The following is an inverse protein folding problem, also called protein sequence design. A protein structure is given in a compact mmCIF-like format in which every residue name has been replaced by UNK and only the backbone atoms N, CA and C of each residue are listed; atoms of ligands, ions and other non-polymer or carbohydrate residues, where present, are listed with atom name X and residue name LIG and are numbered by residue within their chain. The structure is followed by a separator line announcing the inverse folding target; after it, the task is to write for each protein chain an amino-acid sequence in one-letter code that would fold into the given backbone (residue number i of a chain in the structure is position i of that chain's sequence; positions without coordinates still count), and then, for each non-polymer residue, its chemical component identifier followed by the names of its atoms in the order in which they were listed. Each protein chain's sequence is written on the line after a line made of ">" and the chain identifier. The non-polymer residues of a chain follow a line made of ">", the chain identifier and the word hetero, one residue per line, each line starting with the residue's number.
data_IF_327467653615
#
_entry.id   IF_327467653615
#
_cell.length_a   1.000
_cell.length_b   1.000
_cell.length_c   1.000
_cell.angle_alpha   90.00
_cell.angle_beta   90.00
_cell.angle_gamma   90.00
#
_symmetry.space_group_name_H-M   'P 1'
#
loop_
_entity.id
_entity.type
_entity.pdbx_description
1 polymer ?
#
# COMPACT_ATOMS: atom_id res chain seq x y z
N UNK A 1 -28.75 41.86 16.00
CA UNK A 1 -29.17 40.04 16.04
C UNK A 1 -29.12 39.58 14.80
N UNK A 2 -27.93 39.19 14.82
CA UNK A 2 -27.44 38.10 13.17
C UNK A 2 -28.20 37.08 13.88
N UNK A 3 -29.22 36.22 13.36
CA UNK A 3 -29.56 34.68 12.90
C UNK A 3 -28.79 34.27 12.67
N UNK A 4 -28.08 33.18 13.70
CA UNK A 4 -27.12 32.14 12.87
C UNK A 4 -28.18 31.20 12.27
N UNK A 5 -28.56 30.55 11.25
CA UNK A 5 -29.23 29.68 10.55
C UNK A 5 -28.21 28.14 10.58
N UNK A 6 -27.89 27.90 11.87
CA UNK A 6 -27.28 26.49 11.58
C UNK A 6 -27.86 25.14 11.04
N UNK A 7 -27.24 24.77 9.91
CA UNK A 7 -27.47 23.75 8.60
C UNK A 7 -27.05 22.63 9.39
N UNK A 8 -28.30 21.75 9.90
CA UNK A 8 -28.04 20.52 9.61
C UNK A 8 -28.03 19.59 9.01
N UNK A 9 -26.81 19.40 8.80
CA UNK A 9 -26.07 18.01 7.95
C UNK A 9 -26.97 16.62 8.61
N UNK A 10 -28.07 16.02 8.67
CA UNK A 10 -28.23 14.93 9.02
C UNK A 10 -27.14 13.91 7.74
N UNK A 11 -26.45 13.20 8.12
CA UNK A 11 -26.06 11.81 7.70
C UNK A 11 -26.80 10.74 8.26
N UNK A 12 -27.69 10.67 7.29
CA UNK A 12 -28.94 9.41 7.27
C UNK A 12 -27.77 8.06 6.73
N UNK A 13 -27.09 7.06 7.43
CA UNK A 13 -26.49 6.29 7.25
C UNK A 13 -27.91 5.53 6.61
N UNK A 14 -28.20 5.06 5.04
CA UNK A 14 -28.98 4.60 4.65
C UNK A 14 -28.57 3.27 4.90
N UNK A 15 -29.32 2.34 6.34
CA UNK A 15 -29.12 1.12 5.82
C UNK A 15 -29.95 0.08 5.10
N UNK A 16 -28.94 -0.14 3.81
CA UNK A 16 -29.23 -0.84 2.65
C UNK A 16 -29.04 -2.28 2.99
N UNK A 17 -30.24 -3.33 3.31
CA UNK A 17 -29.78 -4.59 3.15
C UNK A 17 -29.48 -5.30 2.10
N UNK A 18 -28.02 -6.23 2.14
CA UNK A 18 -27.49 -7.00 1.05
C UNK A 18 -28.22 -7.43 0.24
N UNK A 19 -28.97 -6.87 -0.90
CA UNK A 19 -30.10 -7.66 -1.61
C UNK A 19 -30.64 -6.57 -2.14
N UNK A 20 -31.29 -5.46 -1.88
CA UNK A 20 -32.38 -4.51 -2.40
C UNK A 20 -31.21 -4.44 -3.73
N UNK A 21 -32.53 -3.79 -4.72
CA UNK A 21 -31.47 -3.32 -6.30
C UNK A 21 -30.68 -1.84 -5.94
N UNK A 22 -31.75 -0.90 -4.91
CA UNK A 22 -30.67 0.26 -4.45
C UNK A 22 -29.54 -0.10 -3.58
N UNK A 23 -29.30 -1.26 -3.50
CA UNK A 23 -27.72 -1.21 -2.67
C UNK A 23 -26.87 -1.30 -4.13
N UNK A 24 -27.32 -2.21 -4.78
CA UNK A 24 -26.24 -2.71 -6.49
C UNK A 24 -26.03 -0.83 -6.87
N UNK A 25 -27.40 -0.57 -7.07
CA UNK A 25 -26.90 1.08 -7.46
C UNK A 25 -25.80 1.84 -6.17
N UNK A 26 -25.63 1.45 -5.76
CA UNK A 26 -24.53 2.75 -4.39
C UNK A 26 -23.51 1.56 -4.83
N UNK A 27 -23.42 0.24 -5.22
CA UNK A 27 -21.73 -0.57 -5.39
C UNK A 27 -21.64 -0.19 -6.68
N UNK A 28 -22.01 -0.06 -7.53
CA UNK A 28 -22.09 0.22 -8.92
C UNK A 28 -21.12 1.77 -9.17
N UNK A 29 -22.78 2.73 -8.91
CA UNK A 29 -21.40 3.87 -8.36
C UNK A 29 -20.73 4.48 -8.06
N UNK A 30 -19.94 3.53 -6.27
CA UNK A 30 -19.26 3.70 -6.07
C UNK A 30 -17.37 2.75 -6.91
N UNK A 31 -18.07 1.82 -7.81
CA UNK A 31 -16.45 1.27 -8.38
C UNK A 31 -16.82 2.42 -9.69
N UNK A 32 -17.80 2.75 -9.76
CA UNK A 32 -17.73 4.47 -11.14
C UNK A 32 -16.63 5.32 -10.35
N UNK A 33 -17.21 5.57 -9.33
CA UNK A 33 -16.38 6.93 -9.04
C UNK A 33 -14.57 6.41 -8.72
N UNK A 34 -14.36 5.14 -8.16
CA UNK A 34 -13.14 4.44 -7.89
C UNK A 34 -12.54 4.42 -9.20
N UNK A 35 -13.00 3.27 -10.48
CA UNK A 35 -12.82 3.13 -11.93
C UNK A 35 -13.66 3.94 -12.75
N UNK A 36 -13.20 5.09 -13.00
CA UNK A 36 -14.13 5.97 -13.73
C UNK A 36 -14.26 5.09 -15.13
N UNK A 37 -13.49 4.53 -15.98
CA UNK A 37 -13.37 3.77 -17.22
C UNK A 37 -13.47 2.17 -16.56
N UNK A 38 -14.49 1.87 -15.61
CA UNK A 38 -14.67 0.36 -15.28
C UNK A 38 -13.44 -0.73 -15.81
N UNK A 39 -12.29 -0.09 -15.62
CA UNK A 39 -11.34 -0.92 -15.84
C UNK A 39 -9.39 -0.55 -14.96
N UNK A 40 -8.61 -1.84 -14.86
CA UNK A 40 -7.58 -2.01 -13.82
C UNK A 40 -6.68 -2.89 -14.95
N UNK A 41 -5.65 -1.26 -15.40
CA UNK A 41 -5.09 -1.91 -16.31
C UNK A 41 -3.23 -1.56 -15.48
N UNK A 42 -3.23 -0.66 -14.42
CA UNK A 42 -2.00 -1.13 -14.05
C UNK A 42 -2.28 -0.91 -12.25
N UNK A 43 -1.27 -2.44 -11.70
CA UNK A 43 -1.69 -2.63 -10.56
C UNK A 43 -0.13 -2.44 -9.71
N UNK A 44 -0.13 -1.88 -8.55
CA UNK A 44 1.28 -1.85 -7.47
C UNK A 44 0.95 -2.62 -6.69
N UNK A 45 1.68 -4.14 -6.40
CA UNK A 45 1.84 -4.47 -5.23
C UNK A 45 3.11 -4.13 -4.67
N UNK A 46 2.69 -4.03 -2.69
CA UNK A 46 3.82 -3.39 -1.79
C UNK A 46 3.80 -4.54 -0.75
N UNK A 47 5.31 -5.08 -0.81
CA UNK A 47 5.40 -5.73 0.48
C UNK A 47 6.01 -4.73 0.91
N UNK A 48 5.37 -4.07 2.23
CA UNK A 48 6.24 -3.57 3.74
C UNK A 48 7.60 -4.02 4.35
N UNK A 49 7.73 -3.20 4.99
CA UNK A 49 9.54 -3.75 5.83
C UNK A 49 8.98 -4.60 6.47
N UNK A 50 10.01 -5.67 6.73
CA UNK A 50 9.42 -6.77 7.80
C UNK A 50 9.36 -6.87 9.08
N UNK A 51 9.49 -5.20 9.82
CA UNK A 51 9.62 -4.48 10.91
C UNK A 51 9.35 -3.09 10.77
N UNK A 52 9.28 -2.35 12.63
CA UNK A 52 9.72 -0.89 11.67
C UNK A 52 10.94 -0.37 12.41
N UNK A 53 10.76 0.51 12.33
CA UNK A 53 12.18 1.00 12.90
C UNK A 53 13.02 0.73 14.55
N UNK A 54 11.75 0.69 15.66
CA UNK A 54 11.97 0.15 16.64
C UNK A 54 12.65 -1.21 16.66
N UNK A 55 12.39 -1.97 15.54
CA UNK A 55 12.65 -3.72 15.39
C UNK A 55 14.07 -3.10 14.62
N UNK A 56 14.30 -2.42 13.64
CA UNK A 56 15.53 -2.17 13.19
C UNK A 56 17.01 -2.22 13.64
N UNK A 57 17.77 -3.31 13.79
CA UNK A 57 18.62 -2.64 14.32
C UNK A 57 20.17 -2.94 13.04
N UNK A 58 20.95 -1.54 12.91
CA UNK A 58 21.32 -1.29 11.55
C UNK A 58 22.61 -2.48 11.46
N UNK A 59 23.32 -2.39 12.58
CA UNK A 59 24.32 -3.44 12.68
C UNK A 59 24.15 -4.40 11.72
N UNK A 60 23.08 -5.38 12.26
CA UNK A 60 22.63 -6.30 11.70
C UNK A 60 22.11 -6.25 10.48
N UNK A 61 21.07 -5.85 10.03
CA UNK A 61 21.65 -5.15 8.32
C UNK A 61 22.42 -4.22 7.68
N UNK A 62 23.64 -3.72 8.47
CA UNK A 62 24.70 -3.66 7.55
C UNK A 62 25.66 -4.37 7.56
N UNK A 63 25.47 -5.99 8.21
CA UNK A 63 26.24 -7.20 8.18
C UNK A 63 25.59 -8.34 6.79
N UNK A 64 24.23 -7.71 6.73
CA UNK A 64 23.36 -8.38 5.72
C UNK A 64 22.91 -9.60 6.33
N UNK A 65 22.74 -9.48 7.80
CA UNK A 65 22.20 -10.63 8.28
C UNK A 65 20.41 -10.85 8.51
N UNK A 66 19.84 -10.09 8.12
CA UNK A 66 17.91 -9.21 7.98
C UNK A 66 17.81 -10.66 6.64
N UNK A 67 16.73 -11.49 7.15
CA UNK A 67 15.88 -11.40 5.64
C UNK A 67 15.39 -10.89 4.89
N UNK A 68 15.01 -11.35 3.71
CA UNK A 68 14.25 -10.48 2.46
C UNK A 68 13.52 -11.87 2.02
N UNK A 69 12.61 -11.83 2.68
CA UNK A 69 11.35 -12.90 1.99
C UNK A 69 10.93 -12.56 0.63
N UNK A 70 10.97 -12.84 -0.87
CA UNK A 70 10.40 -12.92 -1.78
C UNK A 70 9.00 -12.68 -1.51
N UNK A 71 8.21 -11.68 -2.12
CA UNK A 71 7.11 -11.58 -2.13
C UNK A 71 6.06 -12.55 -3.08
N UNK A 72 6.23 -13.53 -2.74
CA UNK A 72 5.60 -14.25 -3.60
C UNK A 72 3.96 -14.74 -3.39
N UNK A 73 2.96 -14.31 -2.79
CA UNK A 73 1.70 -14.06 -2.92
C UNK A 73 1.27 -13.35 -4.01
N UNK A 74 1.97 -12.27 -3.82
CA UNK A 74 2.07 -11.04 -4.91
C UNK A 74 2.55 -11.16 -6.16
N UNK A 75 3.51 -12.08 -6.28
CA UNK A 75 3.85 -12.88 -7.57
C UNK A 75 3.09 -13.82 -8.19
N UNK A 76 2.74 -14.53 -7.14
CA UNK A 76 1.84 -15.68 -8.06
C UNK A 76 0.68 -14.98 -8.76
N UNK A 77 -0.21 -14.12 -8.21
CA UNK A 77 -1.01 -13.43 -8.19
C UNK A 77 -0.54 -12.04 -9.53
N UNK A 78 0.62 -10.86 -9.10
CA UNK A 78 0.84 -10.52 -11.09
C UNK A 78 1.06 -12.02 -11.68
N UNK A 79 1.56 -12.77 -11.65
CA UNK A 79 1.89 -13.80 -12.86
C UNK A 79 0.66 -14.43 -13.57
N UNK A 80 -0.54 -14.38 -12.70
CA UNK A 80 -1.47 -14.57 -13.16
C UNK A 80 -2.51 -13.10 -14.00
N UNK A 81 -2.49 -12.43 -13.71
CA UNK A 81 -2.88 -10.57 -14.31
C UNK A 81 -1.74 -10.59 -15.32
N UNK A 82 -1.21 -10.39 -15.31
CA UNK A 82 -0.13 -10.57 -16.32
C UNK A 82 -0.47 -11.52 -17.85
N UNK A 83 -0.85 -12.19 -17.42
CA UNK A 83 -1.80 -12.97 -18.45
C UNK A 83 -2.58 -12.72 -19.12
N UNK A 84 -3.37 -11.90 -18.51
CA UNK A 84 -4.74 -11.47 -18.54
C UNK A 84 -4.81 -9.88 -19.64
N UNK A 85 -3.47 -9.67 -19.94
CA UNK A 85 -2.68 -8.32 -20.07
C UNK A 85 -2.92 -6.88 -19.34
N UNK A 86 -3.12 -7.28 -17.75
CA UNK A 86 -2.56 -6.46 -17.23
C UNK A 86 -1.32 -6.16 -16.42
N UNK A 87 -0.78 -4.76 -16.42
CA UNK A 87 0.46 -4.67 -16.07
C UNK A 87 0.97 -4.56 -14.51
N UNK A 88 1.62 -5.11 -14.14
CA UNK A 88 2.24 -5.28 -12.39
C UNK A 88 3.47 -5.00 -12.37
N UNK A 89 3.35 -4.15 -11.24
CA UNK A 89 4.86 -3.64 -10.61
C UNK A 89 5.00 -4.52 -9.14
N UNK A 90 5.27 -4.62 -8.67
CA UNK A 90 5.59 -5.45 -7.26
C UNK A 90 6.77 -4.46 -6.17
N UNK A 91 6.51 -3.70 -5.35
CA UNK A 91 7.59 -3.00 -4.72
C UNK A 91 7.69 -3.82 -3.17
N UNK A 92 9.06 -4.00 -3.02
CA UNK A 92 9.62 -4.67 -2.00
C UNK A 92 10.30 -3.40 -1.18
N UNK A 93 9.75 -2.83 -0.17
CA UNK A 93 10.04 -2.35 0.60
C UNK A 93 11.12 -2.60 1.31
N UNK A 94 11.04 -3.75 2.21
CA UNK A 94 11.67 -4.39 2.62
C UNK A 94 13.57 -4.40 2.59
N UNK A 95 13.34 -4.65 0.86
CA UNK A 95 14.84 -4.77 0.09
C UNK A 95 15.59 -3.72 -0.12
N UNK A 96 14.37 -2.54 -0.39
CA UNK A 96 14.85 -1.23 -0.12
C UNK A 96 15.18 -0.82 0.57
N UNK A 97 14.41 -0.62 2.16
CA UNK A 97 15.62 -0.67 3.25
C UNK A 97 16.80 -1.60 3.29
N UNK A 98 16.82 -2.77 2.98
CA UNK A 98 17.87 -3.71 3.39
C UNK A 98 19.49 -2.66 2.55
N UNK A 99 19.06 -2.49 1.45
CA UNK A 99 19.62 -2.07 0.48
C UNK A 99 20.26 -0.73 0.96
N UNK A 100 19.60 0.18 1.02
CA UNK A 100 19.91 1.69 1.80
C UNK A 100 20.56 1.13 2.67
N UNK A 101 20.59 0.31 3.69
CA UNK A 101 21.55 0.01 5.20
C UNK A 101 22.74 -0.29 4.80
N UNK A 102 22.53 -1.31 3.79
CA UNK A 102 24.27 -2.22 3.38
C UNK A 102 25.12 -0.77 2.49
N UNK A 103 24.44 -0.19 1.98
CA UNK A 103 25.11 1.19 1.49
C UNK A 103 25.37 2.56 1.89
N UNK A 104 24.66 2.27 3.77
CA UNK A 104 25.45 3.63 3.64
C UNK A 104 26.37 3.79 4.59
N UNK A 105 27.10 4.86 4.58
CA UNK A 105 28.74 4.65 5.13
C UNK A 105 28.57 4.81 6.59
N UNK A 106 27.64 5.12 7.31
CA UNK A 106 27.65 4.86 8.86
C UNK A 106 25.85 4.67 9.26
N UNK A 107 25.69 4.73 10.89
CA UNK A 107 23.97 4.68 11.13
C UNK A 107 23.44 5.62 10.96
N UNK A 108 24.17 7.14 11.28
CA UNK A 108 24.07 8.52 11.63
C UNK A 108 23.36 8.74 9.68
N UNK A 109 23.88 8.21 8.76
CA UNK A 109 23.46 8.42 7.68
C UNK A 109 22.30 7.75 6.82
N UNK A 110 21.83 6.57 7.85
CA UNK A 110 20.67 5.62 7.46
C UNK A 110 19.59 6.19 8.07
N UNK A 111 18.42 6.63 7.33
CA UNK A 111 16.95 6.39 8.29
C UNK A 111 16.16 5.52 7.31
N UNK A 112 16.03 4.74 8.54
CA UNK A 112 15.06 3.77 8.05
C UNK A 112 13.50 4.10 7.80
N UNK A 113 12.62 5.21 8.14
CA UNK A 113 11.70 5.96 7.45
C UNK A 113 11.83 6.65 6.43
N UNK A 114 12.81 7.21 6.15
CA UNK A 114 12.99 8.22 5.01
C UNK A 114 13.19 7.41 3.62
N UNK A 115 14.03 6.21 3.84
CA UNK A 115 14.32 5.09 2.40
C UNK A 115 12.88 5.34 2.40
N UNK A 116 12.37 4.11 3.24
CA UNK A 116 10.66 3.73 3.03
C UNK A 116 9.71 4.59 1.84
N UNK A 117 9.54 5.99 2.68
CA UNK A 117 8.82 6.60 2.08
C UNK A 117 8.89 6.82 1.11
N UNK A 118 10.00 8.03 1.02
CA UNK A 118 10.22 8.57 -0.76
C UNK A 118 10.48 7.35 -1.71
N UNK A 119 10.93 6.30 -1.32
CA UNK A 119 10.73 5.14 -2.16
C UNK A 119 9.22 4.90 -2.51
N UNK A 120 8.78 5.04 -1.55
CA UNK A 120 7.56 4.09 -1.96
C UNK A 120 6.63 5.37 -2.95
N UNK A 121 6.53 6.76 -2.36
CA UNK A 121 6.27 8.46 -2.98
C UNK A 121 6.73 7.99 -4.45
N UNK A 122 8.21 8.03 -4.59
CA UNK A 122 8.58 7.93 -5.95
C UNK A 122 8.24 7.12 -6.97
N UNK A 123 7.80 5.67 -6.37
CA UNK A 123 6.67 4.64 -7.01
C UNK A 123 5.80 4.84 -7.66
N UNK A 124 5.25 5.18 -6.82
CA UNK A 124 3.48 6.04 -6.85
C UNK A 124 3.33 6.68 -7.85
N UNK A 125 4.31 7.88 -7.84
CA UNK A 125 4.06 9.08 -8.46
C UNK A 125 4.56 8.64 -10.08
N UNK A 126 5.70 7.44 -10.62
CA UNK A 126 6.48 7.04 -11.86
C UNK A 126 5.22 6.06 -12.04
N UNK A 127 5.01 4.93 -11.72
CA UNK A 127 4.08 4.32 -12.12
C UNK A 127 2.64 4.17 -12.44
N UNK A 128 2.18 5.07 -11.31
CA UNK A 128 0.63 5.97 -11.18
C UNK A 128 -0.73 4.04 -11.67
N UNK A 129 -0.58 3.35 -10.40
CA UNK A 129 -1.33 2.33 -10.56
C UNK A 129 -2.56 2.94 -10.45
N UNK A 130 -3.70 2.11 -11.03
CA UNK A 130 -4.93 1.75 -11.21
C UNK A 130 -5.20 1.73 -9.89
N UNK A 131 -4.40 0.86 -9.41
CA UNK A 131 -4.47 0.23 -7.85
C UNK A 131 -3.70 -0.58 -7.22
N UNK A 132 -3.63 -0.47 -6.18
CA UNK A 132 -2.51 -0.73 -4.66
C UNK A 132 -3.51 -1.87 -4.00
N UNK A 133 -2.32 -2.89 -4.10
CA UNK A 133 -2.63 -4.35 -3.06
C UNK A 133 -1.16 -4.46 -2.39
N UNK A 134 -1.51 -4.36 -0.45
CA UNK A 134 -0.46 -4.42 0.31
C UNK A 134 -0.32 -5.76 0.27
N UNK A 135 0.55 -6.36 1.11
CA UNK A 135 0.95 -7.89 1.15
C UNK A 135 1.19 -7.74 2.83
N UNK A 136 0.57 -8.87 3.46
CA UNK A 136 1.08 -9.14 5.05
C UNK A 136 1.46 -10.25 4.57
N UNK A 137 2.66 -10.86 5.37
CA UNK A 137 2.78 -12.36 5.24
C UNK A 137 2.95 -12.36 6.54
N UNK A 138 3.20 -11.84 7.64
CA UNK A 138 2.98 -12.00 8.85
C UNK A 138 2.10 -11.38 10.21
N UNK A 139 1.66 -11.61 11.16
CA UNK A 139 1.48 -10.40 12.70
C UNK A 139 2.20 -9.42 12.61
N UNK A 140 3.65 -9.85 13.24
CA UNK A 140 4.84 -8.53 13.27
C UNK A 140 4.97 -7.73 12.09
N UNK A 141 4.60 -7.62 11.16
CA UNK A 141 4.67 -6.85 10.01
C UNK A 141 3.54 -5.70 10.03
N UNK A 142 2.65 -6.05 10.95
CA UNK A 142 0.98 -5.75 10.89
C UNK A 142 1.06 -4.01 10.48
N UNK A 143 1.90 -3.56 12.02
CA UNK A 143 2.17 -2.34 12.20
C UNK A 143 3.15 -1.75 10.60
N UNK A 144 3.99 -1.87 10.14
CA UNK A 144 4.64 -1.59 9.09
C UNK A 144 3.11 -1.51 7.79
N UNK A 145 2.81 -2.63 7.89
CA UNK A 145 1.59 -2.79 6.66
C UNK A 145 0.10 -1.52 7.03
N UNK A 146 -0.03 -1.22 8.20
CA UNK A 146 -1.07 0.03 8.46
C UNK A 146 -0.31 1.14 8.09
N UNK A 147 1.28 1.45 8.12
CA UNK A 147 1.84 2.78 8.28
C UNK A 147 1.76 3.06 6.60
N UNK A 148 2.08 1.83 5.89
CA UNK A 148 2.19 2.10 4.12
C UNK A 148 0.77 2.43 3.50
#
# INVERSE_FOLDING_TARGET
>A
MLEVTTIEQKNELTLVSAGNDSFRDLIDQELTNLFPKREVQRILFIAPPDGDKSMFDYATGKRGRYWNYPAYGAGVIASYLRKDGIEVSILNLNNKVLHACWNSRSQEEFDFDRVWKETLKEELEQYKPDMVGVTCMFTQTHTATVEV
#
